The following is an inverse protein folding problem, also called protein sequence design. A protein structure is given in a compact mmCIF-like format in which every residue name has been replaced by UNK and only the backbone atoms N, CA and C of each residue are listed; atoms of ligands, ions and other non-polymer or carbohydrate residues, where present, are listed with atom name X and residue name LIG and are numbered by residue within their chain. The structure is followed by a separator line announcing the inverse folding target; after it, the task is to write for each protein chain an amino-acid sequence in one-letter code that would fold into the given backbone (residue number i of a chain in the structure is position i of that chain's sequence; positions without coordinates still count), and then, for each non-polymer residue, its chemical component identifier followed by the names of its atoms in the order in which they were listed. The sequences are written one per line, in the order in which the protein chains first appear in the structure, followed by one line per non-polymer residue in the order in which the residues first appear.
data_IF_389272263832
#
_entry.id   IF_389272263832
#
_cell.length_a   1.000
_cell.length_b   1.000
_cell.length_c   1.000
_cell.angle_alpha   90.00
_cell.angle_beta   90.00
_cell.angle_gamma   90.00
#
_symmetry.space_group_name_H-M   'P 1'
#
loop_
_entity.id
_entity.type
_entity.pdbx_description
1 polymer ?
#
# COMPACT_ATOMS: atom_id res chain seq x y z
N UNK A 1 -8.81 -17.42 -9.52
CA UNK A 1 -7.39 -17.11 -10.52
C UNK A 1 -6.61 -16.09 -10.26
N UNK A 2 -5.51 -16.02 -9.78
CA UNK A 2 -4.61 -14.83 -9.48
C UNK A 2 -4.29 -14.72 -10.51
N UNK A 3 -4.16 -13.95 -11.33
CA UNK A 3 -3.44 -12.59 -12.54
C UNK A 3 -2.27 -12.48 -11.75
N UNK A 4 -1.16 -13.17 -12.41
CA UNK A 4 0.38 -12.89 -11.98
C UNK A 4 0.25 -11.39 -13.02
N UNK A 5 -0.15 -10.36 -12.43
CA UNK A 5 0.98 -9.17 -12.91
C UNK A 5 1.99 -9.36 -13.06
N UNK A 6 2.86 -9.92 -14.37
CA UNK A 6 4.05 -9.74 -14.60
C UNK A 6 5.08 -8.65 -14.54
N UNK A 7 5.36 -8.10 -13.25
CA UNK A 7 6.43 -6.99 -13.37
C UNK A 7 6.85 -6.63 -14.35
N UNK A 8 6.52 -5.16 -14.94
CA UNK A 8 7.16 -4.43 -16.27
C UNK A 8 8.53 -4.82 -16.24
N UNK A 9 9.55 -5.25 -16.80
CA UNK A 9 10.93 -5.18 -16.76
C UNK A 9 11.48 -3.72 -16.84
N UNK A 10 12.21 -3.26 -16.34
CA UNK A 10 12.84 -1.60 -16.28
C UNK A 10 13.91 -1.59 -17.52
N UNK A 11 13.40 -1.30 -18.28
CA UNK A 11 14.66 -1.23 -18.99
C UNK A 11 14.92 0.30 -20.38
N UNK A 12 14.86 1.23 -19.46
CA UNK A 12 15.14 2.65 -19.50
C UNK A 12 16.11 2.80 -18.43
N UNK A 13 17.11 3.88 -18.94
CA UNK A 13 17.50 4.58 -17.87
C UNK A 13 17.60 5.59 -17.64
N UNK A 14 17.77 6.51 -16.77
CA UNK A 14 18.01 7.80 -16.01
C UNK A 14 19.32 8.24 -15.51
N UNK A 15 19.77 8.99 -16.59
CA UNK A 15 21.28 9.85 -15.62
C UNK A 15 20.97 11.05 -15.19
N UNK A 16 21.42 11.27 -13.53
CA UNK A 16 21.27 12.52 -13.11
C UNK A 16 22.92 12.82 -12.98
N UNK A 17 23.09 13.82 -12.98
CA UNK A 17 24.59 14.42 -12.86
C UNK A 17 24.32 15.43 -11.09
N UNK A 18 25.02 15.19 -10.19
CA UNK A 18 25.20 15.52 -9.20
C UNK A 18 26.43 16.24 -9.04
N UNK A 19 26.45 17.29 -8.11
CA UNK A 19 27.83 17.68 -7.10
C UNK A 19 28.27 16.53 -5.91
N UNK A 20 29.47 16.81 -5.71
CA UNK A 20 29.62 15.94 -4.77
C UNK A 20 29.19 16.07 -3.26
N UNK A 21 28.30 17.50 -3.05
CA UNK A 21 27.62 17.91 -1.90
C UNK A 21 26.24 17.44 -1.78
N UNK A 22 25.70 17.46 -2.74
CA UNK A 22 24.43 16.78 -3.47
C UNK A 22 24.18 15.00 -3.21
N UNK A 23 25.32 14.80 -3.97
CA UNK A 23 25.55 12.87 -3.77
C UNK A 23 25.57 12.87 -2.53
N UNK A 24 26.49 12.99 -1.33
CA UNK A 24 26.69 13.07 -0.19
C UNK A 24 25.46 13.32 0.76
N UNK A 25 24.66 14.21 0.74
CA UNK A 25 23.93 14.57 1.18
C UNK A 25 22.03 13.71 0.98
N UNK A 26 22.25 13.13 -0.91
CA UNK A 26 21.09 12.36 -0.61
C UNK A 26 21.12 10.95 -0.65
N UNK A 27 23.08 10.74 -0.39
CA UNK A 27 23.20 9.03 0.18
C UNK A 27 22.89 8.79 1.40
N UNK A 28 23.04 10.42 2.40
CA UNK A 28 22.72 9.87 3.60
C UNK A 28 20.92 9.42 4.28
N UNK A 29 20.19 10.33 3.15
CA UNK A 29 18.60 10.49 3.21
C UNK A 29 18.49 8.57 2.98
N UNK A 30 19.25 8.03 1.87
CA UNK A 30 19.20 6.76 1.85
C UNK A 30 19.06 5.94 2.69
N UNK A 31 20.53 5.63 3.44
CA UNK A 31 20.85 5.06 4.83
C UNK A 31 19.94 5.34 6.13
N UNK A 32 18.96 6.14 5.85
CA UNK A 32 18.42 6.13 6.81
C UNK A 32 16.65 5.66 6.83
N UNK A 33 16.19 5.48 5.57
CA UNK A 33 15.21 4.69 4.97
C UNK A 33 15.20 3.62 4.51
N UNK A 34 14.00 2.59 4.36
CA UNK A 34 13.97 1.35 4.36
C UNK A 34 14.33 0.67 3.16
N UNK A 35 15.15 1.85 2.53
CA UNK A 35 15.45 1.35 0.73
C UNK A 35 16.95 0.29 0.86
N UNK A 36 16.98 -0.78 1.42
CA UNK A 36 17.97 -1.84 1.35
C UNK A 36 17.60 -2.96 0.43
N UNK A 37 18.62 -3.11 -0.26
CA UNK A 37 18.75 -4.95 -1.17
C UNK A 37 18.72 -5.78 0.15
N UNK A 38 18.52 -6.96 -0.03
CA UNK A 38 17.99 -8.17 0.63
C UNK A 38 19.51 -8.39 1.06
N UNK A 39 20.67 -8.18 1.00
CA UNK A 39 22.06 -8.09 1.57
C UNK A 39 22.63 -7.00 2.60
N UNK A 40 21.62 -6.35 2.99
CA UNK A 40 21.72 -5.00 3.60
C UNK A 40 22.37 -4.05 3.15
N UNK A 41 22.73 -3.72 1.89
CA UNK A 41 23.50 -2.90 1.42
C UNK A 41 22.42 -1.84 1.19
N UNK A 42 22.72 -0.53 1.06
CA UNK A 42 21.68 0.59 0.91
C UNK A 42 21.10 0.81 -0.84
N UNK A 43 19.96 0.66 -1.23
CA UNK A 43 19.19 1.03 -2.48
C UNK A 43 19.31 2.40 -2.72
N UNK A 44 20.52 2.96 -3.52
CA UNK A 44 20.46 4.46 -3.57
C UNK A 44 19.43 4.46 -4.64
N UNK A 45 19.63 3.67 -5.99
CA UNK A 45 18.49 4.11 -6.90
C UNK A 45 17.44 4.01 -6.64
N UNK A 46 16.76 2.58 -5.97
CA UNK A 46 15.26 2.95 -5.02
C UNK A 46 14.96 3.53 -4.49
N UNK A 47 15.22 4.57 -3.68
CA UNK A 47 15.59 5.56 -2.68
C UNK A 47 15.26 7.00 -3.74
N UNK A 48 15.82 7.16 -4.68
CA UNK A 48 15.87 8.59 -5.37
C UNK A 48 14.48 8.40 -6.64
N UNK A 49 14.31 6.88 -6.79
CA UNK A 49 13.31 6.54 -7.81
C UNK A 49 11.71 6.93 -6.97
N UNK A 50 11.43 6.36 -6.01
CA UNK A 50 10.61 6.54 -4.80
C UNK A 50 10.28 7.80 -4.82
N UNK A 51 11.29 8.70 -4.07
CA UNK A 51 11.17 10.14 -4.32
C UNK A 51 10.77 10.78 -5.08
N UNK A 52 11.28 10.41 -6.58
CA UNK A 52 10.48 11.26 -7.53
C UNK A 52 9.15 10.84 -8.09
N UNK A 53 8.94 9.89 -8.12
CA UNK A 53 7.91 9.32 -8.56
C UNK A 53 6.73 9.56 -7.21
N UNK A 54 6.55 9.85 -6.03
CA UNK A 54 6.05 10.21 -5.33
C UNK A 54 5.65 11.48 -5.71
N UNK A 55 6.70 12.21 -5.45
CA UNK A 55 6.94 13.73 -6.12
C UNK A 55 6.28 14.52 -7.11
N UNK A 56 6.17 13.51 -7.74
CA UNK A 56 5.56 13.72 -9.51
C UNK A 56 4.13 13.50 -9.67
N UNK A 57 3.53 13.18 -8.55
CA UNK A 57 2.34 11.83 -8.26
C UNK A 57 1.84 10.77 -8.71
N UNK A 58 2.80 10.34 -10.07
CA UNK A 58 3.20 8.92 -10.72
C UNK A 58 2.69 8.02 -10.01
N UNK A 59 2.90 8.24 -8.44
CA UNK A 59 2.83 6.85 -7.52
C UNK A 59 2.97 7.43 -5.88
N UNK A 60 1.23 7.81 -5.75
CA UNK A 60 0.83 7.98 -4.13
C UNK A 60 1.05 6.67 -3.23
N UNK A 61 1.85 7.10 -2.40
CA UNK A 61 2.51 5.93 -2.07
C UNK A 61 1.92 6.37 -0.47
N UNK A 62 1.08 7.30 -0.11
CA UNK A 62 0.14 7.31 0.93
C UNK A 62 -0.99 6.83 0.57
N UNK A 63 -2.23 6.70 -0.41
CA UNK A 63 -3.13 6.14 -0.95
C UNK A 63 -2.93 4.33 -1.33
N UNK A 64 -1.42 4.06 -1.65
CA UNK A 64 -1.45 2.86 -1.70
C UNK A 64 -1.04 2.02 -0.60
N UNK A 65 -0.43 2.99 0.80
CA UNK A 65 -0.54 2.49 1.98
C UNK A 65 -1.89 2.42 2.78
N UNK A 66 -2.48 3.17 2.92
CA UNK A 66 -4.23 3.37 2.71
C UNK A 66 -4.98 2.23 2.53
N UNK A 67 -4.82 1.88 1.12
CA UNK A 67 -5.67 0.74 0.49
C UNK A 67 -5.23 -0.79 1.38
N UNK A 68 -3.76 -0.74 1.53
CA UNK A 68 -3.21 -1.77 2.14
C UNK A 68 -3.85 -1.95 3.87
N UNK A 69 -3.61 -1.05 4.17
CA UNK A 69 -4.19 -1.00 5.74
C UNK A 69 -5.93 -1.38 5.53
N UNK A 70 -6.38 -0.99 4.74
CA UNK A 70 -7.85 -1.30 4.70
C UNK A 70 -7.86 -2.93 4.20
N UNK A 71 -7.48 -3.25 3.49
CA UNK A 71 -7.36 -4.94 3.15
C UNK A 71 -7.22 -5.75 3.91
N UNK A 72 -6.11 -5.12 5.20
CA UNK A 72 -5.33 -6.05 6.16
C UNK A 72 -6.61 -5.74 7.10
N UNK A 73 -6.86 -4.78 7.51
CA UNK A 73 -8.84 -5.04 8.43
C UNK A 73 -9.21 -6.02 7.70
N UNK A 74 -10.01 -5.99 6.78
CA UNK A 74 -10.58 -6.45 6.00
C UNK A 74 -10.55 -8.19 6.18
N UNK A 75 -9.23 -8.56 5.78
CA UNK A 75 -8.96 -9.94 6.40
C UNK A 75 -8.77 -10.05 7.80
N UNK A 76 -8.67 -9.34 8.85
CA UNK A 76 -9.14 -9.54 10.21
C UNK A 76 -10.30 -10.24 10.25
N UNK A 77 -11.35 -9.43 9.73
CA UNK A 77 -12.49 -8.85 10.13
C UNK A 77 -13.10 -10.52 9.49
N UNK A 78 -12.98 -11.29 8.08
CA UNK A 78 -13.22 -12.09 7.42
C UNK A 78 -12.16 -13.44 7.95
N UNK A 79 -11.37 -13.74 9.01
CA UNK A 79 -10.53 -14.27 9.61
C UNK A 79 -11.98 -14.35 11.09
N UNK A 80 -12.12 -13.38 11.92
CA UNK A 80 -13.19 -13.38 13.19
C UNK A 80 -14.73 -14.10 12.73
N UNK A 81 -15.26 -13.39 11.57
CA UNK A 81 -16.49 -13.85 11.07
C UNK A 81 -16.46 -15.61 10.65
N UNK A 82 -14.84 -16.15 10.25
CA UNK A 82 -15.11 -17.58 9.75
C UNK A 82 -14.93 -18.30 11.41
N UNK A 83 -14.54 -17.88 12.10
CA UNK A 83 -14.20 -18.28 13.37
C UNK A 83 -15.85 -18.32 14.18
N UNK A 84 -16.43 -17.43 14.11
CA UNK A 84 -18.12 -17.46 14.69
C UNK A 84 -18.91 -18.27 13.88
N UNK A 85 -18.56 -18.37 12.36
CA UNK A 85 -19.65 -19.28 11.74
C UNK A 85 -18.79 -20.84 11.46
N UNK A 86 -17.73 -21.32 12.44
CA UNK A 86 -16.82 -22.26 13.25
C UNK A 86 -17.74 -22.55 14.27
N UNK A 87 -17.93 -22.03 15.15
CA UNK A 87 -18.38 -22.07 16.56
C UNK A 87 -20.23 -22.43 16.63
N UNK A 88 -20.58 -21.43 15.12
CA UNK A 88 -21.90 -21.80 15.24
C UNK A 88 -22.10 -23.31 14.33
N UNK A 89 -21.20 -23.72 13.39
CA UNK A 89 -21.28 -25.02 12.97
C UNK A 89 -21.07 -26.00 13.78
N UNK A 90 -20.58 -26.03 14.86
CA UNK A 90 -19.89 -26.83 15.92
C UNK A 90 -21.45 -27.20 17.32
N UNK A 91 -22.24 -26.41 16.56
CA UNK A 91 -23.32 -26.15 17.56
C UNK A 91 -23.45 -25.53 19.06
N UNK A 92 -22.05 -24.62 18.74
CA UNK A 92 -22.12 -23.10 19.62
C UNK A 92 -23.50 -22.38 19.34
N UNK A 93 -24.78 -22.14 20.46
CA UNK A 93 -25.41 -21.26 20.25
C UNK A 93 -24.67 -19.58 21.07
N UNK A 94 -24.15 -19.05 20.18
CA UNK A 94 -23.14 -17.83 20.53
C UNK A 94 -24.00 -16.91 21.68
N UNK A 95 -23.06 -16.34 22.39
CA UNK A 95 -23.11 -15.49 23.66
C UNK A 95 -23.99 -14.24 22.77
N UNK A 96 -24.28 -13.38 23.70
CA UNK A 96 -24.22 -11.79 23.94
C UNK A 96 -23.61 -11.47 23.61
N UNK A 97 -21.90 -11.52 23.62
CA UNK A 97 -20.78 -11.03 22.95
C UNK A 97 -20.46 -11.45 22.69
N UNK A 98 -20.37 -12.29 21.72
CA UNK A 98 -19.93 -12.76 20.44
C UNK A 98 -20.94 -12.23 19.31
N UNK A 99 -22.07 -11.62 19.48
CA UNK A 99 -22.95 -10.86 18.17
C UNK A 99 -22.66 -9.68 18.51
N UNK A 100 -22.30 -9.35 20.05
CA UNK A 100 -21.64 -7.72 20.16
C UNK A 100 -20.00 -7.16 19.42
N UNK A 101 -19.30 -8.49 19.47
CA UNK A 101 -17.98 -8.06 19.25
C UNK A 101 -18.26 -7.66 17.62
N UNK A 102 -19.40 -8.93 16.71
CA UNK A 102 -19.51 -8.82 15.65
C UNK A 102 -20.20 -7.37 14.74
N UNK A 103 -20.96 -6.92 15.95
CA UNK A 103 -21.25 -5.65 15.51
C UNK A 103 -20.36 -4.28 15.31
N UNK A 104 -19.30 -4.40 16.32
CA UNK A 104 -18.51 -3.30 16.69
C UNK A 104 -17.41 -3.67 15.83
N UNK A 105 -17.42 -4.32 14.84
CA UNK A 105 -16.43 -4.47 13.71
C UNK A 105 -16.91 -4.21 13.03
N UNK A 106 -18.49 -4.38 12.60
CA UNK A 106 -18.94 -3.59 11.44
C UNK A 106 -18.87 -2.14 11.43
N UNK A 107 -19.38 -1.55 13.02
CA UNK A 107 -19.61 -0.44 12.68
C UNK A 107 -17.63 0.18 12.46
N UNK A 108 -16.58 -0.42 12.54
CA UNK A 108 -15.61 -0.42 12.39
C UNK A 108 -15.05 -0.01 11.02
N UNK A 109 -15.99 -1.16 10.42
CA UNK A 109 -15.68 -0.59 8.87
C UNK A 109 -16.37 -0.05 8.11
N UNK A 110 -17.64 0.51 8.98
CA UNK A 110 -18.09 1.62 7.63
C UNK A 110 -17.52 2.52 8.08
N UNK A 111 -16.78 3.15 9.32
CA UNK A 111 -16.21 4.15 8.78
C UNK A 111 -14.68 4.37 8.27
N UNK A 112 -13.92 3.38 8.11
CA UNK A 112 -13.18 3.42 7.67
C UNK A 112 -13.11 3.01 6.24
N UNK A 113 -14.20 2.96 5.59
CA UNK A 113 -14.69 2.53 4.09
C UNK A 113 -15.58 4.57 4.16
N UNK A 114 -16.06 4.97 5.17
CA UNK A 114 -16.15 6.30 4.64
C UNK A 114 -14.85 6.74 4.59
N UNK A 115 -14.00 6.90 5.71
CA UNK A 115 -12.71 7.82 5.21
C UNK A 115 -12.10 7.52 4.10
N UNK A 116 -11.79 6.57 3.93
CA UNK A 116 -11.86 6.28 2.40
C UNK A 116 -12.34 6.96 1.03
N UNK A 117 -13.95 6.62 1.08
CA UNK A 117 -14.55 7.71 -0.34
C UNK A 117 -14.38 8.93 0.06
N UNK A 118 -14.31 9.51 1.29
CA UNK A 118 -13.78 11.20 1.34
C UNK A 118 -12.43 11.33 1.12
N UNK A 119 -11.55 10.70 1.20
CA UNK A 119 -10.16 11.06 0.88
C UNK A 119 -9.96 10.23 -0.64
N UNK A 120 -10.82 10.05 -1.67
CA UNK A 120 -10.29 9.58 -2.97
C UNK A 120 -9.76 10.72 -3.52
N UNK A 121 -8.86 10.85 -4.10
CA UNK A 121 -8.27 11.89 -4.58
C UNK A 121 -9.17 12.28 -6.42
N UNK A 122 -9.33 13.20 -6.69
CA UNK A 122 -10.59 13.38 -7.30
C UNK A 122 -9.68 12.82 -8.90
N UNK A 123 -10.20 11.51 -9.69
CA UNK A 123 -9.33 11.42 -10.61
C UNK A 123 -8.42 12.24 -11.12
N UNK A 124 -7.90 12.61 -11.08
CA UNK A 124 -6.34 13.32 -12.19
C UNK A 124 -6.58 12.28 -13.72
N UNK A 125 -7.05 12.86 -14.53
CA UNK A 125 -7.57 12.29 -16.18
C UNK A 125 -6.12 11.75 -16.47
N UNK A 126 -6.29 10.34 -16.96
CA UNK A 126 -5.56 9.66 -17.56
C UNK A 126 -5.15 10.17 -18.84
N UNK A 127 -4.22 11.11 -19.23
CA UNK A 127 -3.34 10.98 -20.36
C UNK A 127 -2.75 10.03 -20.49
N UNK A 128 -3.18 9.16 -20.75
CA UNK A 128 -1.61 8.07 -21.70
C UNK A 128 -0.85 9.28 -22.53
N UNK A 129 -0.14 8.78 -22.53
CA UNK A 129 1.37 9.28 -23.38
C UNK A 129 1.65 7.60 -24.51
N UNK A 130 0.35 7.52 -24.92
CA UNK A 130 0.88 6.91 -26.39
C UNK A 130 0.81 8.06 -27.41
N UNK A 131 1.99 8.41 -28.09
CA UNK A 131 1.97 8.58 -29.48
C UNK A 131 3.14 10.11 -29.31
N UNK A 132 4.18 10.13 -29.66
CA UNK A 132 4.78 9.96 -30.81
C UNK A 132 6.53 9.37 -30.92
N UNK A 133 6.73 9.21 -31.73
CA UNK A 133 8.27 8.75 -32.44
C UNK A 133 9.55 9.43 -32.22
#
# INVERSE_FOLDING_TARGET
MKQNQKQMKRDRDFNLRLSEPEYIYLKKCAEGAEFRFKNGRVNFSGYVRSMLLEKSGYKNTTYLRQLRDVAYELRKIGTNVNQIAKKINQGYIGSSDDLAELKAYMTRIERAFDDLKNNVPESGTKQNPEGDA
#
